data_IF_706756402177
#
_entry.id   IF_706756402177
#
_cell.length_a   1.000
_cell.length_b   1.000
_cell.length_c   1.000
_cell.angle_alpha   90.00
_cell.angle_beta   90.00
_cell.angle_gamma   90.00
#
_symmetry.space_group_name_H-M   'P 1'
#
loop_
_entity.id
_entity.type
_entity.pdbx_description
1 polymer ?
#
# COMPACT_ATOMS: atom_id res chain seq x y z
N UNK A 1 -32.29 -12.95 36.96
CA UNK A 1 -31.65 -13.30 36.50
C UNK A 1 -32.27 -12.72 34.85
N UNK A 2 -31.65 -11.45 34.32
CA UNK A 2 -32.48 -11.11 33.13
C UNK A 2 -31.56 -11.91 31.67
N UNK A 3 -32.20 -12.53 30.87
CA UNK A 3 -32.30 -13.26 29.75
C UNK A 3 -31.33 -11.98 29.11
N UNK A 4 -30.39 -12.75 28.60
CA UNK A 4 -29.35 -12.03 27.26
C UNK A 4 -29.98 -11.86 26.11
N UNK A 5 -30.15 -11.56 24.84
CA UNK A 5 -30.71 -11.56 24.22
C UNK A 5 -29.49 -12.16 23.12
N UNK A 6 -29.52 -12.87 21.79
CA UNK A 6 -28.78 -13.44 21.14
C UNK A 6 -27.83 -12.48 20.15
N UNK A 7 -26.73 -12.98 20.03
CA UNK A 7 -26.10 -11.96 18.91
C UNK A 7 -25.98 -12.18 17.70
N UNK A 8 -26.22 -11.16 16.69
CA UNK A 8 -26.11 -11.45 15.41
C UNK A 8 -24.64 -12.40 14.93
N UNK A 9 -25.44 -13.94 14.42
CA UNK A 9 -24.29 -14.70 13.91
C UNK A 9 -23.19 -13.65 12.68
N UNK A 10 -22.12 -13.87 13.03
CA UNK A 10 -21.27 -13.02 11.77
C UNK A 10 -21.21 -13.99 10.46
N UNK A 11 -21.35 -13.42 9.26
CA UNK A 11 -21.65 -14.21 8.25
C UNK A 11 -20.35 -15.40 7.84
N UNK A 12 -20.50 -16.85 7.73
CA UNK A 12 -19.86 -17.52 7.19
C UNK A 12 -18.65 -16.81 5.99
N UNK A 13 -17.67 -16.96 6.27
CA UNK A 13 -17.27 -16.88 4.74
C UNK A 13 -17.54 -17.82 3.67
N UNK A 14 -17.63 -17.33 2.60
CA UNK A 14 -17.65 -18.39 1.41
C UNK A 14 -16.45 -19.48 1.18
N UNK A 15 -16.25 -20.59 0.40
CA UNK A 15 -15.37 -21.30 0.59
C UNK A 15 -14.43 -21.59 -0.45
N UNK A 16 -14.45 -20.78 -1.03
CA UNK A 16 -13.93 -20.06 -2.20
C UNK A 16 -12.52 -19.22 -2.48
N UNK A 17 -12.18 -18.43 -1.14
CA UNK A 17 -11.45 -17.66 -1.10
C UNK A 17 -11.72 -16.58 -1.48
N UNK A 18 -12.67 -15.91 -1.98
CA UNK A 18 -12.73 -14.92 -3.33
C UNK A 18 -13.34 -13.84 -2.11
N UNK A 19 -11.91 -12.70 -1.90
CA UNK A 19 -11.96 -11.33 -2.18
C UNK A 19 -12.76 -10.78 -2.92
N UNK A 20 -14.52 -11.21 -2.77
CA UNK A 20 -14.98 -9.96 -4.31
C UNK A 20 -15.71 -9.59 -3.27
N UNK A 21 -16.32 -8.10 -2.98
CA UNK A 21 -17.15 -7.38 -2.29
C UNK A 21 -18.63 -7.67 -3.01
N UNK A 22 -19.42 -8.22 -2.33
CA UNK A 22 -20.74 -8.67 -3.09
C UNK A 22 -21.69 -7.43 -3.89
N UNK A 23 -21.38 -6.46 -3.55
CA UNK A 23 -22.08 -4.89 -3.91
C UNK A 23 -21.30 -4.06 -5.52
N UNK A 24 -20.03 -5.02 -5.94
CA UNK A 24 -19.02 -4.97 -6.77
C UNK A 24 -19.69 -4.97 -8.19
N UNK A 25 -20.80 -5.79 -8.64
CA UNK A 25 -21.58 -6.29 -10.10
C UNK A 25 -22.34 -4.90 -9.72
N UNK A 26 -23.13 -4.21 -8.69
CA UNK A 26 -24.10 -3.27 -9.33
C UNK A 26 -23.47 -1.71 -9.70
N UNK A 27 -22.49 -1.69 -8.60
CA UNK A 27 -21.30 -0.57 -8.47
C UNK A 27 -20.90 -0.42 -10.49
N UNK A 28 -20.44 -0.93 -10.49
CA UNK A 28 -19.89 -1.81 -12.04
C UNK A 28 -21.05 -1.10 -13.15
N UNK A 29 -22.29 -1.71 -12.88
CA UNK A 29 -23.29 -1.07 -13.48
C UNK A 29 -23.91 0.51 -13.46
N UNK A 30 -23.87 0.80 -11.95
CA UNK A 30 -23.61 2.39 -11.81
C UNK A 30 -22.88 3.56 -12.16
N UNK A 31 -21.74 2.49 -12.46
CA UNK A 31 -20.59 3.53 -13.01
C UNK A 31 -21.19 3.15 -14.45
N UNK A 32 -20.81 2.56 -15.20
CA UNK A 32 -21.01 3.00 -16.55
C UNK A 32 -22.42 3.28 -16.95
N UNK A 33 -23.90 3.29 -16.27
CA UNK A 33 -25.08 4.01 -17.18
C UNK A 33 -24.95 6.18 -16.05
N UNK A 34 -23.63 5.91 -15.39
CA UNK A 34 -24.10 7.34 -14.82
C UNK A 34 -23.95 7.57 -13.84
N UNK A 35 -24.96 6.93 -12.96
CA UNK A 35 -25.67 6.34 -11.79
C UNK A 35 -24.53 6.54 -10.68
N UNK A 36 -23.51 6.55 -10.90
CA UNK A 36 -22.56 6.27 -9.85
C UNK A 36 -21.27 7.41 -9.97
N UNK A 37 -21.12 8.19 -9.07
CA UNK A 37 -20.05 9.23 -9.35
C UNK A 37 -18.77 8.28 -8.58
N UNK A 38 -17.92 8.29 -9.08
CA UNK A 38 -16.93 7.77 -8.50
C UNK A 38 -16.23 9.10 -7.30
N UNK A 39 -15.98 8.68 -6.15
CA UNK A 39 -15.08 9.72 -5.13
C UNK A 39 -13.71 9.63 -5.27
N UNK A 40 -13.26 10.80 -5.30
CA UNK A 40 -11.91 11.04 -5.80
C UNK A 40 -10.90 10.17 -4.92
N UNK A 41 -9.95 8.97 -5.05
CA UNK A 41 -9.27 8.70 -4.42
C UNK A 41 -8.15 9.80 -3.65
N UNK A 42 -7.99 8.89 -2.31
CA UNK A 42 -7.58 9.62 -1.27
C UNK A 42 -5.59 9.53 -1.77
N UNK A 43 -4.46 10.50 -1.54
CA UNK A 43 -3.53 9.80 -1.73
C UNK A 43 -2.83 9.23 -0.96
N UNK A 44 -2.01 8.27 -1.09
CA UNK A 44 -1.34 7.37 -0.21
C UNK A 44 0.18 7.22 -0.75
N UNK A 45 0.77 6.86 0.14
CA UNK A 45 2.60 5.94 0.05
C UNK A 45 2.32 4.45 0.59
N UNK A 46 3.78 4.05 -0.04
CA UNK A 46 3.70 2.31 0.41
C UNK A 46 5.13 2.29 0.23
N UNK A 47 5.93 1.70 0.89
CA UNK A 47 7.45 1.63 0.65
C UNK A 47 7.88 0.33 1.31
N UNK A 48 8.19 -0.45 0.63
CA UNK A 48 9.39 -1.84 -0.05
C UNK A 48 10.39 -1.78 0.37
N UNK A 49 10.26 -1.91 1.59
CA UNK A 49 11.28 -2.08 2.37
C UNK A 49 12.27 -3.17 2.37
N UNK A 50 13.74 -2.71 1.83
CA UNK A 50 14.46 -4.08 1.09
C UNK A 50 15.79 -4.28 1.74
N UNK A 51 16.28 -5.53 2.14
CA UNK A 51 18.12 -5.88 2.43
C UNK A 51 18.26 -7.02 1.99
N UNK A 52 19.75 -6.77 1.82
CA UNK A 52 20.43 -8.14 0.94
C UNK A 52 20.03 -9.09 1.87
N UNK A 53 19.80 -10.41 0.85
CA UNK A 53 19.69 -11.90 1.60
C UNK A 53 20.33 -12.62 0.72
N UNK A 54 20.74 -14.27 0.96
CA UNK A 54 20.99 -15.01 0.16
C UNK A 54 20.33 -15.10 -0.86
N UNK A 55 20.46 -15.08 -2.22
CA UNK A 55 19.56 -15.72 -3.39
C UNK A 55 18.93 -14.39 -4.09
N UNK A 56 19.35 -13.03 -3.72
CA UNK A 56 18.41 -11.98 -3.85
C UNK A 56 18.29 -10.52 -2.41
N UNK A 57 17.90 -9.24 -3.08
CA UNK A 57 17.02 -8.63 -1.05
C UNK A 57 16.03 -9.56 -1.18
N UNK A 58 15.76 -9.38 -0.17
CA UNK A 58 14.43 -9.75 0.85
C UNK A 58 13.95 -8.50 1.07
N UNK A 59 12.32 -8.44 0.72
CA UNK A 59 11.88 -7.44 1.02
C UNK A 59 10.67 -7.75 2.70
N UNK A 60 10.75 -6.82 3.46
CA UNK A 60 9.76 -6.34 4.48
C UNK A 60 8.02 -6.50 4.00
N UNK A 61 7.35 -7.63 4.40
CA UNK A 61 5.91 -7.25 4.61
C UNK A 61 5.11 -7.45 6.02
N UNK A 62 4.03 -6.99 5.76
CA UNK A 62 3.39 -6.76 7.11
C UNK A 62 1.93 -7.56 6.59
N UNK A 63 1.27 -8.62 8.06
CA UNK A 63 0.22 -9.30 7.70
C UNK A 63 -0.60 -8.63 8.11
N UNK A 64 -1.73 -7.77 7.24
CA UNK A 64 -2.61 -7.25 8.09
C UNK A 64 -3.88 -7.91 8.75
N UNK A 65 -3.89 -7.82 10.32
CA UNK A 65 -5.25 -8.43 11.23
C UNK A 65 -6.72 -8.75 10.45
N UNK A 66 -6.90 -10.20 10.63
CA UNK A 66 -8.04 -10.55 10.14
C UNK A 66 -8.98 -9.73 10.79
N UNK A 67 -8.81 -8.99 11.63
CA UNK A 67 -10.60 -8.61 11.95
C UNK A 67 -10.43 -7.22 11.28
N UNK A 68 -9.74 -6.41 10.25
CA UNK A 68 -9.70 -5.24 9.39
C UNK A 68 -11.02 -5.42 8.27
N UNK A 69 -11.59 -4.32 8.03
CA UNK A 69 -12.99 -4.17 7.14
C UNK A 69 -12.21 -4.23 5.91
N UNK A 70 -11.22 -4.21 5.23
CA UNK A 70 -10.23 -4.23 3.93
C UNK A 70 -8.87 -4.69 4.03
N UNK A 71 -8.82 -5.44 2.89
CA UNK A 71 -7.50 -6.49 3.32
C UNK A 71 -7.06 -7.48 4.19
N UNK A 72 -8.13 -8.14 4.76
CA UNK A 72 -8.09 -8.48 6.03
C UNK A 72 -6.92 -9.80 5.67
N UNK A 73 -6.15 -10.32 6.42
CA UNK A 73 -5.16 -11.47 6.30
C UNK A 73 -4.14 -11.20 4.81
N UNK A 74 -4.61 -10.10 4.27
CA UNK A 74 -3.33 -9.64 3.19
C UNK A 74 -1.81 -9.31 3.54
N UNK A 75 -1.04 -9.90 3.08
CA UNK A 75 0.38 -9.35 3.11
C UNK A 75 0.09 -7.88 2.29
N UNK A 76 0.87 -7.13 2.96
CA UNK A 76 1.08 -5.68 2.38
C UNK A 76 2.47 -5.04 2.47
N UNK A 77 2.65 -4.13 2.60
CA UNK A 77 4.14 -2.92 2.71
C UNK A 77 4.29 -2.23 3.86
N UNK A 78 4.86 -1.60 4.49
CA UNK A 78 4.93 -0.17 5.23
C UNK A 78 4.23 0.69 4.63
N UNK A 79 3.03 1.46 5.13
CA UNK A 79 2.19 2.65 4.26
C UNK A 79 0.92 2.82 4.58
N UNK A 80 0.44 3.89 4.16
CA UNK A 80 -0.80 4.53 4.82
C UNK A 80 -0.97 5.87 3.76
N UNK A 81 -2.61 6.65 4.46
CA UNK A 81 -2.85 8.06 3.64
C UNK A 81 -1.72 9.19 3.84
N UNK A 82 -1.73 9.89 3.23
CA UNK A 82 -1.36 11.16 3.27
C UNK A 82 -1.88 11.61 4.07
N UNK A 83 -1.17 12.64 5.36
CA UNK A 83 -2.26 12.85 6.23
C UNK A 83 -1.61 14.95 5.93
N UNK A 84 -2.82 15.73 6.10
CA UNK A 84 -2.71 17.11 5.90
C UNK A 84 -0.97 17.56 6.98
N UNK A 85 -1.26 16.80 8.16
CA UNK A 85 -0.05 17.33 8.50
C UNK A 85 2.02 17.02 7.84
N UNK A 86 1.76 15.98 6.53
CA UNK A 86 2.36 15.73 6.22
C UNK A 86 3.05 16.90 4.83
N UNK A 87 2.04 18.21 5.07
CA UNK A 87 1.97 19.56 4.27
C UNK A 87 2.89 20.30 4.89
N UNK A 88 3.50 20.28 6.19
CA UNK A 88 4.56 20.67 7.13
C UNK A 88 5.78 20.55 7.01
N UNK A 89 6.73 22.18 6.62
CA UNK A 89 8.15 22.18 6.19
C UNK A 89 8.82 21.44 7.03
N UNK A 90 9.56 20.58 6.53
CA UNK A 90 10.99 19.69 6.57
C UNK A 90 12.35 20.20 6.48
N UNK A 91 13.21 20.09 7.05
CA UNK A 91 14.65 19.73 6.51
C UNK A 91 14.52 18.71 5.58
N UNK A 92 15.92 19.02 4.45
CA UNK A 92 15.35 18.28 3.63
C UNK A 92 16.69 18.24 2.83
N UNK A 93 16.78 16.47 2.29
CA UNK A 93 18.56 16.42 1.67
C UNK A 93 17.86 15.29 0.53
N UNK A 94 18.75 15.45 -0.14
CA UNK A 94 18.42 14.56 -1.68
C UNK A 94 17.73 15.56 -2.56
N UNK A 95 17.00 14.95 -3.88
CA UNK A 95 16.39 15.34 -4.93
C UNK A 95 15.66 16.37 -4.03
N UNK A 96 15.50 17.50 -5.01
CA UNK A 96 14.87 18.84 -4.65
C UNK A 96 13.40 18.46 -4.82
N UNK A 97 12.78 19.09 -4.12
CA UNK A 97 10.85 18.94 -4.70
C UNK A 97 10.62 19.28 -5.61
N UNK A 98 10.44 19.79 -6.13
CA UNK A 98 10.21 20.12 -7.86
C UNK A 98 10.88 19.08 -9.02
N UNK A 99 11.85 18.40 -8.33
CA UNK A 99 12.46 17.20 -9.19
C UNK A 99 11.14 15.94 -8.64
N UNK A 100 11.17 15.35 -7.26
CA UNK A 100 9.99 15.00 -7.00
C UNK A 100 8.82 15.15 -7.35
N UNK A 101 8.16 16.20 -7.34
CA UNK A 101 7.18 17.05 -7.97
C UNK A 101 6.84 16.36 -9.84
N UNK A 102 7.88 16.56 -10.53
CA UNK A 102 7.98 16.20 -11.71
C UNK A 102 7.90 14.46 -11.78
N UNK A 103 8.78 14.37 -11.32
CA UNK A 103 8.98 12.47 -11.21
C UNK A 103 7.89 11.67 -10.98
N UNK A 104 7.16 12.46 -9.83
CA UNK A 104 5.58 11.68 -9.34
C UNK A 104 4.96 12.73 -10.31
N UNK A 105 4.32 13.78 -10.81
CA UNK A 105 3.62 13.71 -11.84
C UNK A 105 2.60 14.98 -11.03
N UNK A 106 2.86 15.79 -10.15
CA UNK A 106 2.06 16.56 -9.31
C UNK A 106 2.60 17.35 -8.63
N UNK A 107 1.89 18.58 -8.36
CA UNK A 107 2.41 19.63 -7.52
C UNK A 107 3.54 19.36 -6.30
N UNK A 108 4.49 20.49 -6.45
CA UNK A 108 5.90 20.18 -5.14
C UNK A 108 5.00 20.00 -3.50
N UNK A 109 4.05 20.63 -3.36
CA UNK A 109 3.50 20.86 -2.08
C UNK A 109 3.31 19.00 -1.93
N UNK A 110 2.36 18.39 -2.91
CA UNK A 110 1.91 17.07 -3.12
C UNK A 110 2.59 16.21 -2.57
N UNK A 111 3.97 16.40 -3.86
CA UNK A 111 5.30 15.11 -3.60
C UNK A 111 5.68 14.92 -2.17
N UNK A 112 6.25 16.48 -2.00
CA UNK A 112 6.41 16.59 -0.47
C UNK A 112 5.42 16.08 0.37
N UNK A 113 4.66 16.42 0.45
CA UNK A 113 3.60 15.58 1.43
C UNK A 113 3.53 13.60 1.09
N UNK A 114 3.82 13.32 -0.15
CA UNK A 114 3.33 11.95 -0.31
C UNK A 114 4.91 11.18 0.00
N UNK A 115 5.88 11.62 -0.28
CA UNK A 115 7.29 11.81 0.13
C UNK A 115 7.52 11.70 1.78
N UNK A 116 6.73 12.79 2.51
CA UNK A 116 6.92 12.83 4.01
C UNK A 116 5.77 11.51 4.19
N UNK A 117 5.15 10.94 4.08
CA UNK A 117 4.06 9.88 4.31
C UNK A 117 4.98 8.97 4.35
N UNK A 118 6.11 8.42 2.74
CA UNK A 118 6.30 7.36 2.63
C UNK A 118 7.01 6.87 4.09
N UNK A 119 8.35 8.47 4.42
CA UNK A 119 9.03 8.00 5.23
C UNK A 119 8.44 7.89 6.53
N UNK A 120 7.16 8.74 6.71
CA UNK A 120 6.57 8.56 8.36
C UNK A 120 5.94 7.19 8.26
N UNK A 121 5.37 6.90 7.77
CA UNK A 121 4.33 5.60 7.52
C UNK A 121 5.21 4.58 8.25
N UNK A 122 6.45 4.19 6.88
CA UNK A 122 7.64 3.37 7.29
C UNK A 122 8.00 3.18 8.41
N UNK A 123 8.34 4.63 9.31
CA UNK A 123 8.75 5.03 11.05
C UNK A 123 7.39 4.34 11.51
N UNK A 124 6.31 4.55 11.61
CA UNK A 124 4.90 4.26 12.07
C UNK A 124 5.03 2.32 12.12
N UNK A 125 4.94 1.91 11.24
CA UNK A 125 4.78 0.77 11.01
C UNK A 125 5.44 -0.71 11.34
N UNK A 126 7.34 -0.23 10.63
CA UNK A 126 8.27 -0.68 10.61
C UNK A 126 9.52 -0.46 11.32
N UNK A 127 9.06 0.78 12.32
CA UNK A 127 9.93 1.18 13.33
C UNK A 127 11.51 2.00 12.50
N UNK A 128 11.49 1.80 11.35
CA UNK A 128 12.90 2.55 10.14
C UNK A 128 12.41 3.56 9.90
N UNK A 129 13.07 4.48 9.65
CA UNK A 129 13.20 5.97 9.65
C UNK A 129 14.45 6.39 8.39
N UNK A 130 13.86 7.15 7.47
CA UNK A 130 15.02 7.63 6.12
C UNK A 130 15.33 9.08 6.81
N UNK A 131 16.00 9.06 7.59
CA UNK A 131 16.15 10.89 7.81
C UNK A 131 17.50 10.75 8.81
N UNK A 132 18.40 11.68 9.06
CA UNK A 132 19.54 11.84 9.96
C UNK A 132 19.87 12.94 10.00
N UNK A 133 20.84 13.14 10.86
CA UNK A 133 21.43 14.79 11.70
C UNK A 133 22.02 15.44 10.34
N UNK A 134 22.07 14.92 9.58
CA UNK A 134 22.83 15.65 8.11
C UNK A 134 22.43 14.82 6.60
N UNK A 135 22.77 15.82 5.35
CA UNK A 135 22.19 15.03 4.13
C UNK A 135 23.28 13.84 3.77
N UNK A 136 24.28 12.96 4.87
CA UNK A 136 24.98 12.43 4.00
C UNK A 136 24.86 10.99 5.18
N UNK A 137 24.43 11.23 6.54
CA UNK A 137 23.93 10.09 7.85
C UNK A 137 22.77 9.52 7.83
N UNK A 138 22.29 8.95 8.54
CA UNK A 138 21.16 8.35 9.33
C UNK A 138 21.17 8.04 10.49
N UNK A 139 20.00 8.26 10.87
CA UNK A 139 19.47 7.94 12.32
C UNK A 139 20.31 6.27 12.27
N UNK A 140 21.11 5.80 13.12
CA UNK A 140 21.77 4.47 12.92
C UNK A 140 20.76 3.40 13.95
N UNK A 141 20.16 4.00 14.76
CA UNK A 141 19.37 3.18 16.23
C UNK A 141 18.23 4.06 16.50
N UNK A 142 17.29 3.49 16.25
CA UNK A 142 15.64 4.03 16.91
C UNK A 142 15.22 2.71 17.53
N UNK A 143 15.55 2.56 18.38
CA UNK A 143 15.17 1.72 19.12
C UNK A 143 14.60 1.81 20.46
N UNK A 144 15.87 2.86 21.21
CA UNK A 144 15.18 3.27 22.27
C UNK A 144 13.89 4.11 22.49
N UNK A 145 13.86 3.88 23.64
CA UNK A 145 12.31 4.64 24.31
C UNK A 145 11.97 5.40 23.73
N UNK A 146 12.66 6.46 23.71
CA UNK A 146 12.20 8.04 23.47
C UNK A 146 11.61 8.04 22.06
N UNK A 147 12.61 6.98 21.34
CA UNK A 147 12.26 6.53 19.36
C UNK A 147 10.51 5.67 19.84
N UNK A 148 10.02 5.10 20.50
CA UNK A 148 9.12 4.33 20.92
C UNK A 148 8.15 5.44 21.31
N UNK A 149 8.60 6.02 22.14
CA UNK A 149 7.51 7.29 22.63
C UNK A 149 6.76 8.16 21.51
N UNK A 150 8.32 8.88 20.77
CA UNK A 150 7.77 9.71 19.38
C UNK A 150 6.88 9.09 18.36
N UNK A 151 7.31 7.61 17.93
CA UNK A 151 6.54 6.84 17.14
C UNK A 151 5.50 6.58 17.19
N UNK A 152 4.63 6.58 19.06
CA UNK A 152 3.51 6.23 19.56
C UNK A 152 2.65 7.39 19.44
N UNK A 153 3.17 8.46 19.47
CA UNK A 153 2.74 9.81 19.52
C UNK A 153 2.23 10.10 17.58
N UNK A 154 3.36 9.72 17.04
CA UNK A 154 2.83 10.42 15.19
C UNK A 154 1.67 9.19 15.13
N UNK A 155 1.62 7.67 15.25
CA UNK A 155 0.36 6.71 15.18
C UNK A 155 -0.87 7.31 15.73
N UNK A 156 -0.56 8.07 17.41
CA UNK A 156 -1.56 8.42 17.90
C UNK A 156 -2.24 9.79 17.35
N UNK A 157 -1.81 10.70 16.54
CA UNK A 157 -1.64 11.62 15.63
C UNK A 157 -1.48 12.53 16.61
N UNK A 158 -0.80 12.73 17.83
CA UNK A 158 -0.67 13.62 18.90
C UNK A 158 0.93 14.70 18.49
N UNK A 159 1.36 13.92 17.32
CA UNK A 159 2.81 14.50 17.14
C UNK A 159 2.55 14.79 15.70
N UNK A 160 3.24 16.00 14.65
CA UNK A 160 3.51 16.08 13.44
C UNK A 160 5.20 15.17 13.08
N UNK A 161 4.66 14.83 11.55
CA UNK A 161 6.18 14.35 11.25
C UNK A 161 7.08 15.29 11.10
N UNK A 162 6.48 16.69 10.76
CA UNK A 162 7.23 17.76 11.03
C UNK A 162 7.73 18.49 12.40
N UNK A 163 7.44 18.09 13.12
CA UNK A 163 8.01 18.66 13.81
C UNK A 163 8.57 17.62 14.87
N UNK A 164 8.15 16.06 15.16
CA UNK A 164 8.86 15.42 15.09
C UNK A 164 10.54 15.67 14.62
N UNK A 165 11.11 15.47 13.29
CA UNK A 165 12.08 15.75 12.52
C UNK A 165 12.59 16.81 13.03
N UNK A 166 12.05 18.05 13.54
CA UNK A 166 12.43 19.33 13.82
C UNK A 166 12.98 19.09 15.25
N UNK A 167 12.00 18.73 16.20
CA UNK A 167 12.54 17.99 17.52
C UNK A 167 13.66 17.75 17.87
N UNK A 168 14.01 16.91 16.53
CA UNK A 168 15.30 15.61 16.73
C UNK A 168 16.62 16.60 15.93
N UNK A 169 16.16 16.90 15.27
CA UNK A 169 17.15 18.21 14.31
C UNK A 169 17.82 17.36 13.10
N UNK A 170 16.71 16.55 13.29
CA UNK A 170 16.84 15.56 12.02
C UNK A 170 16.07 16.20 10.05
N UNK A 171 17.13 16.14 9.18
CA UNK A 171 16.67 16.01 7.72
C UNK A 171 16.55 14.81 7.22
N UNK A 172 15.12 14.99 6.51
CA UNK A 172 14.06 13.97 5.49
C UNK A 172 15.37 13.31 4.29
N UNK A 173 15.73 12.44 4.68
CA UNK A 173 16.88 11.99 3.31
C UNK A 173 15.84 11.36 2.04
N UNK A 174 15.53 12.23 1.17
CA UNK A 174 14.47 12.02 0.40
C UNK A 174 15.62 11.14 -0.40
N UNK A 175 16.51 11.43 -1.40
CA UNK A 175 17.71 10.25 -1.75
C UNK A 175 17.55 8.76 -1.56
N UNK A 176 17.24 8.29 -0.27
CA UNK A 176 16.95 7.40 0.06
C UNK A 176 15.55 6.37 -0.38
N UNK A 177 15.06 7.11 -0.92
CA UNK A 177 13.42 6.30 -1.55
C UNK A 177 13.98 6.70 -2.93
N UNK A 178 13.38 5.51 -3.59
CA UNK A 178 13.07 5.27 -4.92
C UNK A 178 12.27 5.17 -5.64
N UNK A 179 11.10 6.35 -6.55
CA UNK A 179 9.90 5.68 -7.11
C UNK A 179 9.82 4.60 -7.82
N UNK A 180 8.46 3.96 -7.36
CA UNK A 180 8.38 2.39 -8.42
C UNK A 180 7.29 2.39 -9.14
N UNK A 181 5.70 2.41 -8.79
CA UNK A 181 4.92 2.39 -9.04
C UNK A 181 3.88 3.60 -8.71
N UNK A 182 2.86 3.53 -9.15
CA UNK A 182 1.84 4.29 -9.15
C UNK A 182 0.12 3.81 -9.09
N UNK A 183 -0.53 2.82 -8.49
CA UNK A 183 -1.70 2.75 -8.58
C UNK A 183 -2.93 2.87 -7.62
N UNK A 184 -3.94 3.64 -8.84
CA UNK A 184 -4.55 4.00 -8.40
C UNK A 184 -6.59 3.05 -8.21
N UNK A 185 -6.88 3.14 -7.03
CA UNK A 185 -8.01 2.03 -6.73
C UNK A 185 -9.54 2.35 -7.76
N UNK A 186 -9.89 1.38 -8.33
CA UNK A 186 -10.79 1.48 -9.29
C UNK A 186 -12.42 2.65 -8.72
N UNK A 187 -12.35 2.83 -9.76
CA UNK A 187 -13.76 3.96 -9.80
C UNK A 187 -14.99 3.09 -9.03
N UNK A 188 -15.16 2.43 -9.12
CA UNK A 188 -16.43 1.88 -8.52
C UNK A 188 -16.39 1.74 -6.84
N UNK A 189 -14.66 1.60 -6.50
CA UNK A 189 -15.02 1.22 -5.41
C UNK A 189 -15.12 2.50 -4.32
N UNK A 190 -15.36 2.31 -3.45
CA UNK A 190 -16.17 2.98 -2.47
C UNK A 190 -15.40 4.00 -1.52
N UNK A 191 -14.00 3.14 -1.73
CA UNK A 191 -12.94 3.43 -0.79
C UNK A 191 -11.72 3.75 -1.73
N UNK A 192 -11.33 4.71 -1.99
CA UNK A 192 -10.19 4.57 -3.00
C UNK A 192 -8.99 5.42 -2.26
N UNK A 193 -7.91 5.00 -2.62
CA UNK A 193 -6.41 5.65 -2.98
C UNK A 193 -5.79 5.49 -4.44
N UNK A 194 -5.14 6.44 -4.34
CA UNK A 194 -3.83 7.28 -5.11
C UNK A 194 -2.93 6.51 -4.36
N UNK A 195 -2.11 5.65 -4.82
CA UNK A 195 -0.98 5.18 -4.12
C UNK A 195 0.47 5.05 -4.86
N UNK A 196 1.58 5.88 -4.32
CA UNK A 196 2.68 5.75 -4.67
C UNK A 196 3.69 4.98 -3.75
N UNK A 197 4.29 3.73 -4.63
CA UNK A 197 4.89 2.52 -4.28
C UNK A 197 6.59 3.42 -4.40
N UNK A 198 6.90 3.07 -3.45
CA UNK A 198 8.79 3.53 -3.44
C UNK A 198 9.74 2.15 -2.96
N UNK A 199 10.81 2.36 -2.97
CA UNK A 199 11.98 1.71 -2.96
C UNK A 199 12.92 1.93 -1.46
N UNK A 200 12.95 1.28 -0.69
CA UNK A 200 14.44 1.65 -0.02
C UNK A 200 15.23 0.53 0.67
N UNK A 201 16.27 0.93 0.65
CA UNK A 201 17.23 -0.52 1.56
C UNK A 201 17.00 0.26 2.86
N UNK A 202 17.27 -0.84 3.66
CA UNK A 202 17.07 -0.49 5.29
C UNK A 202 18.48 0.16 5.82
N UNK A 203 18.29 1.07 6.03
CA UNK A 203 19.41 1.48 6.32
C UNK A 203 20.40 1.04 8.10
N UNK A 204 21.58 0.95 7.69
CA UNK A 204 22.61 0.17 7.94
C UNK A 204 22.53 0.78 9.73
N UNK A 205 22.54 -0.44 10.50
CA UNK A 205 22.13 -0.26 12.12
C UNK A 205 20.97 -0.36 12.40
N UNK A 206 19.89 0.02 11.63
CA UNK A 206 18.41 0.01 12.25
C UNK A 206 17.61 -1.37 12.03
N UNK A 207 16.62 -1.83 12.55
CA UNK A 207 16.12 -3.20 12.35
C UNK A 207 14.41 -2.73 12.54
N UNK A 208 14.23 -3.52 11.92
CA UNK A 208 12.24 -4.10 11.55
C UNK A 208 11.96 -4.41 13.12
N UNK A 209 10.84 -3.47 13.23
CA UNK A 209 9.92 -4.17 14.55
C UNK A 209 8.62 -4.38 14.32
N UNK A 210 7.95 -5.31 14.87
CA UNK A 210 6.65 -5.65 15.08
C UNK A 210 5.86 -4.73 16.13
N UNK A 211 5.54 -3.35 15.49
CA UNK A 211 5.16 -2.16 16.14
C UNK A 211 3.74 -1.66 16.06
N UNK A 212 2.98 -2.31 14.89
CA UNK A 212 1.65 -2.26 14.22
C UNK A 212 0.68 -3.17 15.36
N UNK A 213 -0.29 -2.20 15.97
CA UNK A 213 -1.34 -2.93 16.11
C UNK A 213 -2.40 -3.41 15.19
N UNK A 214 -1.79 -3.18 13.86
CA UNK A 214 -2.34 -2.96 12.74
C UNK A 214 -2.03 -4.40 11.66
N UNK A 215 -0.92 -4.99 12.09
CA UNK A 215 -0.16 -6.10 11.53
C UNK A 215 -0.34 -7.28 12.87
N UNK A 216 -0.19 -8.31 12.18
CA UNK A 216 0.00 -10.01 13.28
C UNK A 216 0.93 -10.56 13.05
N UNK A 217 1.49 -9.89 12.15
CA UNK A 217 3.05 -10.77 11.81
C UNK A 217 3.45 -10.16 10.62
N UNK A 218 4.85 -10.22 10.48
CA UNK A 218 5.74 -9.30 9.85
C UNK A 218 6.97 -10.58 9.26
N UNK A 219 7.48 -10.34 8.32
CA UNK A 219 8.52 -11.52 7.20
C UNK A 219 9.02 -10.41 6.58
N UNK A 220 10.23 -11.15 6.87
CA UNK A 220 11.71 -10.69 5.35
C UNK A 220 11.36 -11.86 4.47
N UNK A 221 11.36 -11.93 3.47
CA UNK A 221 10.98 -12.89 2.42
C UNK A 221 11.81 -12.36 1.07
N UNK A 222 11.86 -13.28 0.27
CA UNK A 222 12.70 -12.89 -1.27
C UNK A 222 11.55 -12.49 -2.32
N UNK A 223 11.32 -11.48 -3.27
CA UNK A 223 10.49 -11.74 -3.97
C UNK A 223 9.24 -12.95 -4.71
N UNK A 224 10.66 -12.83 -5.23
CA UNK A 224 10.65 -14.59 -5.92
C UNK A 224 9.47 -15.84 -5.17
N UNK A 225 10.29 -15.85 -4.20
CA UNK A 225 9.41 -17.07 -2.81
C UNK A 225 8.16 -16.41 -2.53
N UNK A 226 7.88 -15.57 -1.98
CA UNK A 226 6.68 -14.12 -2.12
C UNK A 226 5.67 -14.62 -3.13
N UNK A 227 6.29 -14.52 -4.54
CA UNK A 227 5.40 -14.20 -5.78
C UNK A 227 4.77 -16.00 -5.53
N UNK A 228 5.79 -16.79 -5.82
CA UNK A 228 5.53 -18.33 -5.55
C UNK A 228 4.39 -18.74 -4.03
N UNK A 229 4.60 -18.13 -3.41
CA UNK A 229 4.17 -18.84 -2.24
C UNK A 229 2.31 -17.78 -2.39
N UNK A 230 2.59 -16.62 -3.35
CA UNK A 230 1.03 -16.11 -3.91
C UNK A 230 0.34 -17.32 -4.70
N UNK A 231 1.59 -17.94 -5.75
CA UNK A 231 0.81 -18.53 -6.70
C UNK A 231 0.07 -20.12 -5.95
N UNK A 232 1.09 -20.76 -5.31
CA UNK A 232 0.52 -21.19 -4.51
C UNK A 232 -1.18 -21.03 -3.68
N UNK A 233 -1.22 -20.05 -3.44
CA UNK A 233 -2.48 -19.28 -2.25
C UNK A 233 -1.87 -19.62 -1.21
N UNK A 234 -1.13 -19.69 -0.74
CA UNK A 234 -0.33 -19.49 0.56
C UNK A 234 -0.07 -18.08 1.24
N UNK A 235 -0.18 -17.07 0.76
CA UNK A 235 0.01 -15.91 0.86
C UNK A 235 -1.05 -14.83 -0.08
N UNK A 236 -2.13 -14.56 0.34
CA UNK A 236 -2.78 -13.31 -0.21
C UNK A 236 -2.28 -12.37 -0.31
N UNK A 237 -2.64 -11.68 -1.40
CA UNK A 237 -2.14 -10.48 -1.86
C UNK A 237 -3.18 -9.50 -2.38
N UNK A 238 -3.03 -8.69 -2.21
CA UNK A 238 -3.56 -7.41 -3.74
C UNK A 238 -2.99 -7.55 -4.64
N UNK A 239 -3.56 -6.97 -5.57
CA UNK A 239 -2.69 -6.69 -6.97
C UNK A 239 -1.49 -5.88 -7.14
N UNK A 240 -1.30 -4.84 -6.73
CA UNK A 240 -0.46 -3.91 -6.89
C UNK A 240 0.92 -5.11 -5.96
N UNK A 241 1.06 -5.69 -5.15
CA UNK A 241 1.32 -5.80 -4.38
C UNK A 241 2.32 -7.53 -5.12
N UNK A 242 1.47 -8.10 -5.53
CA UNK A 242 2.22 -9.00 -5.71
C UNK A 242 2.81 -8.87 -7.44
N UNK A 243 2.33 -7.51 -8.27
CA UNK A 243 2.68 -6.73 -8.89
C UNK A 243 4.18 -6.33 -9.09
N UNK A 244 4.74 -5.53 -7.61
CA UNK A 244 5.79 -4.83 -7.52
C UNK A 244 6.31 -6.29 -7.04
N UNK A 245 6.10 -7.15 -6.44
CA UNK A 245 6.93 -8.24 -6.28
C UNK A 245 7.85 -9.44 -7.41
N UNK A 246 6.87 -9.14 -8.49
CA UNK A 246 7.35 -9.62 -9.86
C UNK A 246 8.03 -8.86 -10.29
N UNK A 247 8.11 -7.24 -10.20
CA UNK A 247 9.11 -6.57 -10.66
C UNK A 247 10.31 -6.61 -10.06
N UNK A 248 9.79 -6.72 -8.76
CA UNK A 248 11.62 -7.02 -7.79
C UNK A 248 12.29 -8.48 -7.75
N UNK A 249 11.78 -9.15 -8.50
CA UNK A 249 12.05 -10.75 -8.33
C UNK A 249 13.55 -10.72 -9.14
N UNK A 250 13.98 -10.07 -10.20
CA UNK A 250 15.22 -9.64 -10.89
C UNK A 250 16.21 -9.34 -10.38
N UNK A 251 15.92 -8.44 -9.89
CA UNK A 251 17.31 -7.56 -8.92
C UNK A 251 18.17 -8.64 -8.53
N UNK A 252 19.57 -8.25 -7.99
CA UNK A 252 20.97 -8.88 -7.30
C UNK A 252 20.61 -8.49 -5.78
N UNK A 253 20.40 -7.39 -5.42
CA UNK A 253 20.26 -6.77 -4.56
C UNK A 253 19.51 -5.49 -4.40
N UNK A 254 19.64 -4.67 -3.25
CA UNK A 254 18.86 -3.68 -2.67
C UNK A 254 19.44 -2.39 -3.59
N UNK A 255 20.70 -2.64 -3.84
CA UNK A 255 21.06 -1.18 -4.28
C UNK A 255 20.51 -0.65 -5.99
N UNK A 256 20.69 -2.20 -6.43
CA UNK A 256 20.11 -2.38 -7.97
C UNK A 256 18.72 -1.71 -8.19
N UNK A 257 17.96 -2.45 -6.90
CA UNK A 257 16.04 -1.69 -7.15
C UNK A 257 16.46 -0.34 -6.98
N UNK A 258 17.29 -0.17 -6.18
CA UNK A 258 17.10 1.19 -5.82
C UNK A 258 17.39 2.24 -6.90
N UNK A 259 18.80 1.40 -7.47
CA UNK A 259 18.97 2.31 -8.92
C UNK A 259 18.09 2.55 -10.04
N UNK A 260 17.85 1.10 -10.32
CA UNK A 260 16.46 1.36 -11.84
C UNK A 260 14.95 2.39 -10.95
N UNK A 261 15.00 2.34 -10.19
CA UNK A 261 13.76 3.41 -9.62
C UNK A 261 13.69 4.55 -10.67
N UNK A 262 15.09 5.07 -11.03
CA UNK A 262 14.89 6.35 -11.89
C UNK A 262 14.10 6.36 -13.05
N UNK A 263 14.26 5.14 -13.55
CA UNK A 263 14.03 4.80 -15.39
C UNK A 263 12.41 4.24 -14.90
N UNK A 264 11.98 3.94 -13.85
CA UNK A 264 10.36 3.21 -13.94
C UNK A 264 9.32 4.01 -13.89
N UNK A 265 8.34 3.65 -14.90
CA UNK A 265 7.11 4.42 -15.40
C UNK A 265 6.41 4.45 -14.42
N UNK A 266 5.87 5.42 -13.98
CA UNK A 266 4.67 5.96 -12.79
C UNK A 266 3.11 6.41 -13.41
N UNK A 267 3.33 5.90 -14.97
CA UNK A 267 1.80 6.16 -15.27
C UNK A 267 0.39 5.44 -14.22
N UNK A 268 -0.48 6.12 -13.79
CA UNK A 268 -1.09 5.37 -12.74
C UNK A 268 -1.69 3.96 -13.74
N UNK A 269 -1.59 2.43 -12.88
CA UNK A 269 -2.26 1.47 -13.46
C UNK A 269 -3.55 1.64 -12.49
N UNK A 270 -4.78 1.78 -13.28
CA UNK A 270 -5.90 1.51 -12.83
C UNK A 270 -6.50 0.40 -13.66
N UNK A 271 -7.54 0.10 -12.69
CA UNK A 271 -8.53 -1.65 -13.26
C UNK A 271 -9.70 -0.78 -14.16
N UNK A 272 -9.48 -1.37 -15.32
CA UNK A 272 -11.01 -1.63 -15.94
C UNK A 272 -11.97 -2.14 -15.44
N UNK A 273 -13.03 -2.10 -15.62
CA UNK A 273 -14.26 -3.09 -14.95
C UNK A 273 -15.28 -2.92 -16.46
N UNK A 274 -15.61 -3.91 -16.46
CA UNK A 274 -17.05 -4.64 -17.57
C UNK A 274 -18.00 -5.64 -16.99
N UNK A 275 -19.25 -5.22 -17.58
CA UNK A 275 -20.20 -6.28 -17.71
C UNK A 275 -19.98 -7.02 -18.95
N UNK A 276 -19.76 -8.45 -19.58
CA UNK A 276 -19.91 -9.07 -20.44
C UNK A 276 -20.99 -9.92 -20.29
N UNK A 277 -21.96 -10.37 -21.24
CA UNK A 277 -22.32 -11.70 -21.57
C UNK A 277 -21.79 -13.09 -21.35
N UNK A 278 -21.86 -13.70 -20.25
CA UNK A 278 -21.60 -15.13 -19.80
C UNK A 278 -21.87 -16.17 -21.16
N UNK A 279 -22.26 -16.31 -22.24
CA UNK A 279 -22.64 -16.42 -22.90
C UNK A 279 -23.86 -17.69 -22.87
N UNK A 280 -24.39 -17.84 -21.68
CA UNK A 280 -25.42 -19.10 -21.17
C UNK A 280 -27.31 -18.02 -21.03
N UNK A 281 -26.90 -16.69 -21.37
CA UNK A 281 -27.84 -15.79 -21.39
C UNK A 281 -27.49 -14.91 -19.56
N UNK A 282 -26.59 -15.02 -18.63
CA UNK A 282 -26.61 -14.49 -18.07
C UNK A 282 -25.26 -13.51 -18.41
N UNK A 283 -25.21 -12.73 -17.48
CA UNK A 283 -23.77 -11.28 -17.20
C UNK A 283 -22.28 -12.11 -16.43
N UNK A 284 -21.27 -11.64 -16.35
CA UNK A 284 -19.85 -11.85 -16.10
C UNK A 284 -19.14 -10.37 -15.50
N UNK A 285 -18.66 -9.89 -14.51
CA UNK A 285 -17.77 -8.90 -14.19
C UNK A 285 -16.24 -9.36 -15.01
N UNK A 286 -15.92 -8.35 -16.02
CA UNK A 286 -14.51 -8.65 -15.89
C UNK A 286 -13.56 -7.47 -15.34
N UNK A 287 -12.88 -7.65 -14.56
CA UNK A 287 -12.05 -6.73 -13.82
C UNK A 287 -10.46 -7.28 -14.85
N UNK A 288 -9.79 -6.18 -15.40
CA UNK A 288 -8.66 -5.88 -16.04
C UNK A 288 -7.74 -4.88 -15.36
N UNK A 289 -6.44 -5.20 -15.31
CA UNK A 289 -5.47 -4.22 -15.70
C UNK A 289 -5.13 -3.95 -16.69
N UNK A 290 -4.65 -3.42 -17.70
CA UNK A 290 -4.09 -3.26 -18.79
C UNK A 290 -2.36 -3.18 -18.44
N UNK A 291 -1.82 -4.50 -19.43
CA UNK A 291 -0.41 -5.10 -18.64
C UNK A 291 -0.44 -5.48 -17.23
N UNK A 292 -1.16 -6.22 -17.17
CA UNK A 292 -1.12 -6.75 -15.82
C UNK A 292 -2.42 -7.97 -15.85
N UNK A 293 -2.82 -8.93 -17.10
CA UNK A 293 -3.37 -9.68 -17.55
C UNK A 293 -3.93 -10.99 -16.35
N UNK A 294 -2.71 -10.83 -15.84
CA UNK A 294 -2.85 -12.05 -14.85
C UNK A 294 -3.47 -11.80 -13.70
N UNK A 295 -3.96 -10.53 -13.12
CA UNK A 295 -4.98 -9.95 -12.44
C UNK A 295 -6.70 -10.09 -13.16
N UNK A 296 -6.72 -10.08 -14.34
CA UNK A 296 -8.18 -10.33 -14.97
C UNK A 296 -9.21 -11.21 -14.43
N UNK A 297 -10.15 -10.74 -13.60
CA UNK A 297 -10.88 -11.24 -12.84
C UNK A 297 -12.06 -11.99 -14.04
N UNK A 298 -13.05 -12.61 -13.71
CA UNK A 298 -14.21 -12.93 -14.43
C UNK A 298 -15.19 -13.74 -13.09
N UNK A 299 -15.71 -12.23 -12.29
CA UNK A 299 -16.91 -12.72 -11.57
C UNK A 299 -18.25 -12.65 -11.92
N UNK A 300 -18.93 -13.96 -11.83
CA UNK A 300 -20.75 -13.90 -11.77
C UNK A 300 -21.03 -13.06 -11.86
N UNK A 301 -22.19 -12.23 -12.56
CA UNK A 301 -22.89 -11.23 -11.63
C UNK A 301 -23.84 -11.95 -11.22
N UNK A 302 -24.00 -11.56 -9.87
CA UNK A 302 -25.67 -12.23 -9.24
C UNK A 302 -26.55 -12.24 -10.58
N UNK A 303 -27.54 -13.22 -10.94
CA UNK A 303 -28.69 -12.94 -11.73
C UNK A 303 -29.76 -12.61 -10.90
N UNK A 304 -30.28 -10.97 -11.63
CA UNK A 304 -31.68 -10.75 -11.23
C UNK A 304 -31.99 -11.85 -10.89
N UNK A 305 -33.02 -11.66 -9.76
CA UNK A 305 -33.95 -12.61 -9.65
C UNK A 305 -35.23 -11.17 -10.37
N UNK A 306 -36.31 -12.60 -10.77
CA UNK A 306 -37.47 -12.15 -11.75
C UNK A 306 -38.30 -11.22 -10.61
N UNK A 307 -38.16 -10.10 -9.68
CA UNK A 307 -38.90 -9.47 -8.92
C UNK A 307 -38.67 -8.34 -8.58
N UNK A 308 -37.44 -7.55 -9.34
CA UNK A 308 -37.11 -5.95 -9.01
C UNK A 308 -37.39 -5.82 -10.73
N UNK A 309 -38.27 -5.28 -10.70
CA UNK A 309 -39.16 -4.16 -11.86
C UNK A 309 -39.25 -3.57 -11.32
N UNK A 310 -39.88 -1.91 -12.20
CA UNK A 310 -39.78 -1.01 -11.35
C UNK A 310 -41.15 -0.05 -10.87
#
# INVERSE_FOLDING_TARGET
MPSTPPQPTSPTPPRDGQWYPPEWPERIRALAEGRLTPVPPRRAATVMLLRDAEGGPAVHMLRRRASMAFAAGAYAYPGGGVDPRDEGTVAWAGPARGEWARRLGVEEAVAQAVVCAAVRETFEEAGVLLAGPDPDTVVADTTGDDWEADRAALVARELSFADFLTRRELVLRSDLLGAWARWITPEFEARRYDTWFFVAALPEGQRTRDVSGEADRTVWIRPADAAAAYDRGELTMMPPTIATLRQLAPYADAAAALAASGERDLTPVLARASLEDDGAGGQRVVLSWPGHEEFTKHVPAARRTAGDAP
#
